data_IF_196300510794
#
_entry.id   IF_196300510794
#
_cell.length_a   1.000
_cell.length_b   1.000
_cell.length_c   1.000
_cell.angle_alpha   90.00
_cell.angle_beta   90.00
_cell.angle_gamma   90.00
#
_symmetry.space_group_name_H-M   'P 1'
#
loop_
_entity.id
_entity.type
_entity.pdbx_description
1 polymer ?
#
# COMPACT_ATOMS: atom_id res chain seq x y z
N UNK A 1 4.53 -25.53 -24.12
CA UNK A 1 4.07 -24.08 -23.79
C UNK A 1 4.81 -22.87 -23.39
N UNK A 2 4.79 -22.42 -23.77
CA UNK A 2 6.02 -20.92 -23.82
C UNK A 2 5.18 -20.44 -22.61
N UNK A 3 6.02 -20.44 -21.26
CA UNK A 3 5.56 -19.11 -20.27
C UNK A 3 5.93 -18.03 -20.69
N UNK A 4 4.76 -16.97 -20.83
CA UNK A 4 4.85 -15.84 -20.98
C UNK A 4 6.03 -15.16 -20.07
N UNK A 5 6.99 -13.91 -20.19
CA UNK A 5 7.88 -13.78 -18.99
C UNK A 5 6.38 -12.71 -18.31
N UNK A 6 6.61 -12.97 -17.02
CA UNK A 6 6.20 -12.12 -15.86
C UNK A 6 6.29 -10.68 -16.45
N UNK A 7 4.93 -10.23 -17.14
CA UNK A 7 5.19 -8.55 -17.35
C UNK A 7 6.03 -7.83 -15.66
N UNK A 8 7.18 -6.71 -15.86
CA UNK A 8 7.23 -6.27 -14.51
C UNK A 8 6.51 -4.52 -14.59
N UNK A 9 5.18 -5.05 -13.95
CA UNK A 9 4.80 -3.36 -13.74
C UNK A 9 5.02 -2.64 -12.59
N UNK A 10 6.31 -3.16 -12.03
CA UNK A 10 6.41 -2.02 -11.07
C UNK A 10 6.67 -0.68 -10.91
N UNK A 11 7.64 -0.15 -11.99
CA UNK A 11 7.77 0.67 -12.03
C UNK A 11 6.57 1.77 -13.28
N UNK A 12 5.88 1.16 -13.74
CA UNK A 12 4.60 1.87 -14.45
C UNK A 12 3.56 1.99 -13.45
N UNK A 13 3.81 0.79 -12.02
CA UNK A 13 2.60 1.26 -11.08
C UNK A 13 3.20 2.37 -10.24
N UNK A 14 4.32 2.83 -10.02
CA UNK A 14 5.04 3.24 -8.96
C UNK A 14 4.96 5.07 -9.78
N UNK A 15 4.93 4.96 -11.04
CA UNK A 15 4.96 6.30 -11.40
C UNK A 15 3.36 6.72 -11.59
N UNK A 16 2.62 5.83 -11.97
CA UNK A 16 0.75 5.96 -12.03
C UNK A 16 0.47 6.64 -10.21
N UNK A 17 0.79 6.18 -9.30
CA UNK A 17 0.54 6.14 -7.92
C UNK A 17 1.25 7.68 -7.10
N UNK A 18 2.95 8.37 -8.35
CA UNK A 18 2.98 9.54 -8.10
C UNK A 18 2.23 10.53 -8.56
N UNK A 19 2.03 10.39 -9.86
CA UNK A 19 0.96 11.53 -10.62
C UNK A 19 -0.36 11.08 -9.79
N UNK A 20 -1.25 10.33 -9.90
CA UNK A 20 -2.79 10.11 -9.72
C UNK A 20 -3.08 9.98 -8.07
N UNK A 21 -1.89 9.73 -7.10
CA UNK A 21 -2.21 9.95 -5.65
C UNK A 21 -3.26 10.15 -5.29
N UNK A 22 -3.50 11.49 -5.04
CA UNK A 22 -5.09 11.68 -5.35
C UNK A 22 -6.52 11.44 -5.71
N UNK A 23 -6.75 11.59 -6.96
CA UNK A 23 -7.39 10.47 -7.69
C UNK A 23 -7.84 8.81 -6.97
N UNK A 24 -6.72 8.39 -6.88
CA UNK A 24 -6.17 7.13 -6.38
C UNK A 24 -6.91 6.50 -5.21
N UNK A 25 -6.30 7.74 -4.26
CA UNK A 25 -7.30 7.83 -2.85
C UNK A 25 -8.48 8.15 -3.04
N UNK A 26 -9.18 9.10 -3.51
CA UNK A 26 -10.51 9.37 -3.71
C UNK A 26 -11.18 7.80 -4.16
N UNK A 27 -10.41 7.26 -5.47
CA UNK A 27 -11.67 6.27 -5.96
C UNK A 27 -11.53 4.79 -4.82
N UNK A 28 -10.03 4.45 -4.28
CA UNK A 28 -10.11 2.89 -3.87
C UNK A 28 -10.31 3.17 -1.95
N UNK A 29 -10.06 4.47 -1.41
CA UNK A 29 -9.66 4.73 0.13
C UNK A 29 -10.65 5.89 0.37
N UNK A 30 -11.79 5.99 -0.14
CA UNK A 30 -12.65 7.22 0.24
C UNK A 30 -12.29 7.77 1.83
N UNK A 31 -12.21 6.90 2.90
CA UNK A 31 -12.25 7.46 4.45
C UNK A 31 -10.77 7.86 4.47
N UNK A 32 -9.83 7.19 3.89
CA UNK A 32 -8.57 7.60 3.60
C UNK A 32 -8.62 9.16 3.07
N UNK A 33 -8.72 9.49 2.01
CA UNK A 33 -9.01 10.92 1.21
C UNK A 33 -9.74 12.06 1.90
N UNK A 34 -10.72 11.71 3.02
CA UNK A 34 -11.61 12.81 3.47
C UNK A 34 -10.58 12.81 5.11
N UNK A 35 -9.56 12.50 5.04
CA UNK A 35 -9.08 12.48 6.11
C UNK A 35 -8.16 13.63 5.68
N UNK A 36 -7.41 14.03 4.22
CA UNK A 36 -6.30 14.88 3.76
C UNK A 36 -6.46 15.99 3.88
N UNK A 37 -5.75 17.12 4.01
CA UNK A 37 -5.88 18.28 3.62
C UNK A 37 -5.01 18.31 1.91
N UNK A 38 -6.29 18.69 1.04
CA UNK A 38 -5.67 18.39 -0.41
C UNK A 38 -5.44 20.01 -0.66
N UNK A 39 -5.51 20.98 -0.11
CA UNK A 39 -4.78 22.24 0.10
C UNK A 39 -3.07 22.06 -0.10
N UNK A 40 -2.94 20.99 0.50
CA UNK A 40 -1.25 20.78 0.57
C UNK A 40 -0.80 19.69 -0.30
N UNK A 41 0.22 20.05 -1.23
CA UNK A 41 0.67 19.15 -2.04
C UNK A 41 1.24 18.28 -1.10
N UNK A 42 0.71 16.50 -0.93
CA UNK A 42 1.72 15.31 -0.50
C UNK A 42 3.29 14.89 -0.73
N UNK A 43 3.92 14.84 -0.29
CA UNK A 43 5.40 14.97 -0.52
C UNK A 43 5.98 12.90 -0.40
N UNK A 44 6.48 12.64 -1.66
CA UNK A 44 6.86 11.54 -1.85
C UNK A 44 8.05 11.51 -0.74
N UNK A 45 7.94 10.40 -0.16
CA UNK A 45 8.94 10.01 0.53
C UNK A 45 10.04 8.45 0.26
N UNK A 46 10.64 8.74 -0.40
CA UNK A 46 11.12 7.78 -1.20
C UNK A 46 12.76 7.35 -0.30
N UNK A 47 13.25 8.32 -0.06
CA UNK A 47 14.39 7.82 0.91
C UNK A 47 14.21 7.19 2.04
N UNK A 48 12.76 7.82 2.81
CA UNK A 48 12.24 6.80 4.34
C UNK A 48 11.70 6.14 3.86
N UNK A 49 11.13 5.53 2.73
CA UNK A 49 10.45 4.25 2.19
C UNK A 49 11.69 3.29 2.11
N UNK A 50 13.03 3.65 1.75
CA UNK A 50 14.00 2.89 1.57
C UNK A 50 15.01 2.43 2.66
N UNK A 51 14.61 3.29 4.01
CA UNK A 51 15.29 3.13 5.05
C UNK A 51 14.24 2.17 5.88
N UNK A 52 13.36 2.07 5.69
CA UNK A 52 12.42 1.03 6.49
C UNK A 52 12.20 -0.29 5.32
N UNK A 53 12.73 -0.26 4.24
CA UNK A 53 12.84 -1.50 3.70
C UNK A 53 14.29 -2.00 3.59
N UNK A 54 15.62 -1.32 4.05
CA UNK A 54 16.56 -1.79 4.22
C UNK A 54 17.26 -2.80 5.01
N UNK A 55 16.14 -2.97 6.54
CA UNK A 55 16.42 -4.20 7.16
C UNK A 55 15.44 -5.17 7.13
N UNK A 56 15.01 -5.04 6.20
CA UNK A 56 14.34 -6.23 5.47
C UNK A 56 14.56 -7.40 4.89
N UNK A 57 14.76 -8.42 5.58
CA UNK A 57 15.69 -9.91 4.82
C UNK A 57 15.26 -9.65 3.52
N UNK A 58 14.51 -9.34 2.80
CA UNK A 58 13.29 -9.69 1.87
C UNK A 58 13.40 -9.22 1.09
N UNK A 59 14.21 -9.30 -0.14
CA UNK A 59 14.23 -9.18 -1.33
C UNK A 59 13.75 -7.66 -1.92
N UNK A 60 13.77 -7.36 -3.25
CA UNK A 60 13.62 -6.42 -3.87
C UNK A 60 12.03 -6.10 -3.95
N UNK A 61 11.45 -5.57 -2.90
CA UNK A 61 9.34 -5.01 -3.10
C UNK A 61 9.54 -4.44 -3.53
N UNK A 62 9.23 -4.25 -4.84
CA UNK A 62 9.08 -3.35 -5.93
C UNK A 62 8.20 -2.39 -6.21
N UNK A 63 6.53 -2.42 -5.62
CA UNK A 63 5.62 -2.07 -5.63
C UNK A 63 4.95 -1.41 -4.39
N UNK A 64 5.87 -0.82 -3.34
CA UNK A 64 5.58 -0.25 -2.10
C UNK A 64 5.97 1.60 -2.43
N UNK A 65 5.08 2.30 -1.61
CA UNK A 65 4.81 3.53 -1.78
C UNK A 65 5.05 4.44 -0.77
N UNK A 66 5.52 5.64 -0.33
CA UNK A 66 5.62 6.40 1.05
C UNK A 66 5.09 7.81 0.87
N UNK A 67 4.06 8.25 1.48
CA UNK A 67 3.89 9.69 0.89
C UNK A 67 3.35 10.39 2.54
N UNK A 68 4.14 11.43 2.78
CA UNK A 68 3.74 12.48 3.86
C UNK A 68 2.38 13.48 3.55
N UNK A 69 1.38 13.41 4.06
CA UNK A 69 0.61 14.17 3.98
C UNK A 69 -0.29 14.90 5.07
N UNK A 70 -0.96 15.96 4.91
CA UNK A 70 -1.34 17.18 6.04
C UNK A 70 -2.95 16.42 6.47
N UNK A 71 -3.48 16.24 7.45
CA UNK A 71 -4.51 16.15 7.87
C UNK A 71 -5.50 17.14 8.33
N UNK A 72 -6.63 17.09 7.80
CA UNK A 72 -8.03 18.31 8.36
C UNK A 72 -7.47 19.06 9.29
N UNK A 73 -6.52 18.18 10.74
CA UNK A 73 -6.27 19.22 11.65
C UNK A 73 -5.11 19.31 11.15
N UNK A 74 -4.60 19.74 10.78
CA UNK A 74 -3.31 20.36 10.36
C UNK A 74 -2.08 19.57 11.22
N UNK A 75 -2.06 18.12 11.14
CA UNK A 75 -0.85 17.57 11.73
C UNK A 75 -0.59 17.12 10.61
N UNK A 76 0.88 16.31 10.43
CA UNK A 76 1.48 15.33 9.55
C UNK A 76 1.15 14.26 9.77
N UNK A 77 1.24 12.97 8.50
CA UNK A 77 0.95 12.01 8.84
C UNK A 77 1.40 11.63 7.67
N UNK A 78 1.45 9.58 7.40
CA UNK A 78 2.70 9.14 6.40
C UNK A 78 1.09 7.97 6.07
N UNK A 79 0.71 7.56 4.44
CA UNK A 79 0.29 7.51 3.81
C UNK A 79 1.38 6.37 2.86
N UNK A 80 1.53 4.57 3.74
CA UNK A 80 2.06 3.49 2.83
C UNK A 80 1.40 3.06 2.35
N UNK A 81 1.46 2.63 1.06
CA UNK A 81 0.69 2.13 -0.02
C UNK A 81 1.73 0.87 -0.36
N UNK A 82 0.79 -0.35 0.22
CA UNK A 82 1.65 -1.97 -0.56
C UNK A 82 1.02 -2.33 -1.65
N UNK A 83 1.66 -2.61 -2.68
CA UNK A 83 1.23 -2.83 -3.87
C UNK A 83 1.68 -4.68 -3.85
N UNK A 84 1.19 -5.49 -4.11
CA UNK A 84 1.26 -7.01 -4.90
C UNK A 84 0.74 -7.26 -6.18
N UNK A 85 1.92 -6.50 -7.46
CA UNK A 85 2.06 -6.30 -8.21
C UNK A 85 1.51 -7.76 -9.29
N UNK A 86 2.77 -8.97 -8.50
CA UNK A 86 3.09 -9.89 -9.42
C UNK A 86 2.15 -11.56 -8.71
N UNK A 87 1.21 -11.85 -9.56
CA UNK A 87 0.61 -13.14 -9.89
C UNK A 87 0.09 -13.89 -8.24
N UNK A 88 0.96 -13.95 -7.47
CA UNK A 88 1.03 -15.33 -6.53
C UNK A 88 0.74 -14.37 -5.28
N UNK A 89 -0.03 -14.97 -4.50
CA UNK A 89 -0.53 -15.01 -3.08
C UNK A 89 1.23 -15.09 -2.08
N UNK A 90 1.46 -14.23 -1.41
CA UNK A 90 2.06 -13.89 -0.38
C UNK A 90 1.84 -14.17 0.66
N UNK A 91 1.92 -15.19 1.61
CA UNK A 91 2.07 -15.44 2.94
C UNK A 91 2.17 -14.53 4.19
N UNK A 92 3.52 -13.98 3.81
CA UNK A 92 4.30 -12.92 4.32
C UNK A 92 3.63 -11.45 4.49
N UNK A 93 2.62 -11.56 3.27
CA UNK A 93 1.93 -9.82 3.19
C UNK A 93 1.83 -9.39 4.21
N UNK A 94 0.70 -10.00 5.28
CA UNK A 94 0.32 -9.77 6.46
C UNK A 94 1.29 -9.26 7.37
N UNK A 95 2.75 -10.21 7.65
CA UNK A 95 3.65 -9.54 8.50
C UNK A 95 4.33 -8.40 8.08
N UNK A 96 4.36 -8.57 6.57
CA UNK A 96 5.14 -7.39 6.20
C UNK A 96 4.54 -5.93 6.54
N UNK A 97 3.23 -6.00 6.21
CA UNK A 97 2.25 -4.81 6.36
C UNK A 97 2.91 -4.48 7.61
N UNK A 98 2.36 -5.38 9.06
CA UNK A 98 2.79 -5.02 10.50
C UNK A 98 4.56 -4.30 10.86
N UNK A 99 5.71 -5.21 9.61
CA UNK A 99 7.04 -4.72 10.42
C UNK A 99 7.15 -3.39 9.55
N UNK A 100 6.76 -3.03 8.45
CA UNK A 100 6.65 -1.88 7.67
C UNK A 100 6.02 -0.46 8.67
N UNK A 101 5.02 -1.04 8.65
CA UNK A 101 4.37 -0.21 10.16
C UNK A 101 4.58 0.38 10.98
N UNK A 102 5.39 -0.55 11.72
CA UNK A 102 6.17 -0.33 13.28
C UNK A 102 7.36 0.16 12.71
N UNK A 103 8.36 0.05 12.08
CA UNK A 103 9.38 0.61 11.37
C UNK A 103 9.57 2.11 11.18
N UNK A 104 8.19 2.36 10.35
CA UNK A 104 8.23 3.87 10.23
C UNK A 104 7.33 4.33 11.16
N UNK A 105 6.67 3.96 12.10
CA UNK A 105 6.48 4.40 13.53
C UNK A 105 7.60 4.68 14.16
N UNK A 106 8.97 3.78 14.58
CA UNK A 106 10.15 3.79 15.15
C UNK A 106 11.07 4.59 14.79
N UNK A 107 11.16 4.47 13.89
CA UNK A 107 11.94 5.57 12.79
C UNK A 107 11.87 7.10 12.71
N UNK A 108 10.72 7.56 12.63
CA UNK A 108 10.07 8.54 12.60
C UNK A 108 9.02 9.11 13.71
N UNK A 109 8.51 8.41 14.34
CA UNK A 109 7.82 8.41 15.27
C UNK A 109 6.27 9.42 14.93
N UNK A 110 5.91 8.60 13.69
CA UNK A 110 4.56 9.63 13.13
C UNK A 110 4.03 8.25 13.26
N UNK A 111 2.73 8.61 12.95
CA UNK A 111 1.42 7.52 12.47
C UNK A 111 1.44 7.17 11.49
N UNK A 112 1.00 5.67 10.51
CA UNK A 112 1.26 5.72 9.48
C UNK A 112 0.13 4.85 9.57
N UNK A 113 -0.60 5.36 8.05
CA UNK A 113 -2.10 4.53 7.48
C UNK A 113 -1.36 3.34 6.84
N UNK A 114 -1.45 1.59 6.59
CA UNK A 114 -0.81 1.41 5.96
C UNK A 114 -1.68 0.71 4.75
N UNK A 115 -1.76 0.98 3.64
CA UNK A 115 -2.66 0.45 2.67
C UNK A 115 -2.37 -0.75 1.58
N UNK A 116 -3.32 -1.92 1.63
CA UNK A 116 -2.92 -3.05 0.63
C UNK A 116 -3.93 -2.94 -1.11
N UNK A 117 -2.67 -3.15 -1.65
CA UNK A 117 -3.28 -2.95 -3.07
C UNK A 117 -3.31 -4.49 -3.58
N UNK A 118 -4.29 -5.14 -4.17
CA UNK A 118 -4.08 -6.64 -4.48
C UNK A 118 -4.14 -7.10 -5.58
N UNK A 119 -3.31 -7.03 -6.31
CA UNK A 119 -3.18 -7.32 -7.86
C UNK A 119 -3.34 -8.92 -8.41
N UNK A 120 -3.01 -9.74 -7.49
CA UNK A 120 -3.19 -11.43 -7.80
C UNK A 120 -4.38 -11.87 -8.21
N UNK A 121 -4.39 -12.89 -8.86
CA UNK A 121 -5.46 -13.31 -9.75
C UNK A 121 -6.20 -14.07 -8.69
N UNK A 122 -5.84 -14.52 -7.48
CA UNK A 122 -6.85 -15.17 -6.75
C UNK A 122 -7.52 -14.55 -5.53
N UNK A 123 -9.44 -14.67 -6.06
CA UNK A 123 -10.58 -13.44 -5.30
C UNK A 123 -10.55 -13.73 -3.79
N UNK A 124 -10.28 -15.07 -3.51
CA UNK A 124 -10.21 -14.90 -1.93
C UNK A 124 -8.79 -14.48 -0.91
N UNK A 125 -7.85 -14.53 -1.76
CA UNK A 125 -6.74 -13.87 -0.96
C UNK A 125 -6.97 -12.57 -0.90
N UNK A 126 -7.43 -12.58 0.51
CA UNK A 126 -7.51 -10.78 1.05
C UNK A 126 -7.19 -10.94 2.44
N UNK A 127 -5.76 -10.58 2.33
CA UNK A 127 -5.19 -10.35 3.75
C UNK A 127 -5.57 -9.29 4.65
N UNK A 128 -5.70 -8.71 5.61
CA UNK A 128 -6.45 -7.48 6.11
C UNK A 128 -6.00 -7.42 7.80
N UNK A 129 -5.08 -8.04 8.08
CA UNK A 129 -4.95 -8.01 9.43
C UNK A 129 -3.45 -8.99 10.03
N UNK A 130 -2.87 -8.83 10.62
CA UNK A 130 -1.77 -9.54 11.31
C UNK A 130 -1.93 -9.70 12.89
N UNK A 131 -1.88 -10.29 13.35
CA UNK A 131 -1.84 -10.79 14.48
C UNK A 131 -0.93 -11.94 15.54
N UNK A 132 -0.76 -11.55 16.60
CA UNK A 132 0.06 -13.07 17.37
C UNK A 132 -0.75 -12.88 18.97
N UNK A 133 -0.25 -13.79 19.40
CA UNK A 133 -0.67 -13.87 20.98
C UNK A 133 0.36 -14.58 21.57
N UNK A 134 1.38 -14.23 22.38
CA UNK A 134 2.54 -14.77 23.36
C UNK A 134 2.96 -14.41 24.20
N UNK A 135 2.45 -15.23 25.43
CA UNK A 135 2.64 -15.29 27.05
C UNK A 135 1.83 -13.89 27.21
N UNK A 136 0.45 -13.85 26.75
CA UNK A 136 0.06 -12.69 27.35
C UNK A 136 0.69 -11.35 27.27
N UNK A 137 1.54 -10.90 25.93
CA UNK A 137 1.05 -10.13 24.97
C UNK A 137 0.53 -10.47 23.82
N UNK A 138 -0.15 -9.21 23.97
CA UNK A 138 -0.94 -9.45 22.21
C UNK A 138 -0.55 -8.56 20.79
N UNK A 139 -0.35 -8.68 20.41
CA UNK A 139 0.22 -8.03 18.91
C UNK A 139 -0.88 -7.75 17.89
N UNK A 140 -1.52 -6.36 17.46
CA UNK A 140 -2.75 -7.05 16.47
C UNK A 140 -2.50 -5.25 15.42
N UNK A 141 -2.88 -6.07 14.05
CA UNK A 141 -3.30 -4.55 12.91
C UNK A 141 -3.68 -4.86 12.31
N UNK A 142 -4.83 -3.76 11.83
CA UNK A 142 -5.83 -4.12 10.65
C UNK A 142 -5.98 -3.06 9.68
N UNK A 143 -5.51 -2.95 8.51
CA UNK A 143 -5.36 -2.21 7.52
C UNK A 143 -6.53 -2.19 6.37
N UNK A 144 -6.96 -1.20 5.94
CA UNK A 144 -7.57 -1.26 4.38
C UNK A 144 -7.04 -1.97 3.25
N UNK A 145 -7.99 -2.26 2.61
CA UNK A 145 -7.22 -3.60 1.33
C UNK A 145 -8.34 -3.02 0.46
N UNK A 146 -7.74 -3.34 -1.00
CA UNK A 146 -8.25 -3.25 -2.42
C UNK A 146 -8.08 -3.99 -2.80
N UNK A 147 -9.10 -4.70 -3.67
CA UNK A 147 -8.77 -6.35 -4.44
C UNK A 147 -9.18 -5.51 -6.27
N UNK A 148 -7.73 -5.76 -6.66
CA UNK A 148 -8.53 -4.94 -7.96
C UNK A 148 -9.03 -6.07 -9.03
N UNK A 149 -9.21 -7.65 -8.70
CA UNK A 149 -10.06 -8.08 -9.79
C UNK A 149 -11.40 -7.84 -9.36
N UNK A 150 -11.66 -7.48 -7.86
CA UNK A 150 -13.24 -6.44 -7.93
C UNK A 150 -13.85 -5.30 -8.98
N UNK A 151 -12.52 -4.93 -9.75
CA UNK A 151 -13.12 -3.76 -10.71
C UNK A 151 -12.67 -4.38 -11.97
N UNK A 152 -12.45 -5.84 -11.97
CA UNK A 152 -12.40 -6.85 -14.09
C UNK A 152 -13.90 -6.42 -14.47
N UNK A 153 -14.72 -6.36 -14.16
CA UNK A 153 -15.94 -6.33 -14.78
C UNK A 153 -16.18 -4.77 -15.44
N UNK A 154 -15.42 -3.81 -14.84
CA UNK A 154 -15.42 -2.40 -14.88
C UNK A 154 -14.17 -1.82 -16.01
N UNK A 155 -13.52 -2.31 -16.41
CA UNK A 155 -12.30 -1.94 -16.74
C UNK A 155 -12.87 -1.13 -18.10
N UNK A 156 -13.51 -1.86 -18.67
CA UNK A 156 -14.56 -1.11 -20.06
C UNK A 156 -14.36 0.35 -20.04
N UNK A 157 -15.46 0.32 -18.88
CA UNK A 157 -15.75 1.64 -18.84
C UNK A 157 -14.69 3.24 -17.95
N UNK A 158 -13.71 2.34 -17.14
CA UNK A 158 -12.60 2.84 -16.51
C UNK A 158 -11.91 3.48 -17.58
N UNK A 159 -11.58 2.33 -18.46
CA UNK A 159 -10.84 2.77 -19.72
C UNK A 159 -11.12 4.18 -20.58
N UNK A 160 -12.72 4.67 -20.79
CA UNK A 160 -13.57 5.24 -21.29
C UNK A 160 -13.08 6.56 -20.63
N UNK A 161 -13.13 6.51 -19.22
CA UNK A 161 -13.13 7.83 -18.27
C UNK A 161 -12.09 8.90 -18.77
N UNK A 162 -11.42 8.13 -19.23
CA UNK A 162 -9.67 9.27 -19.54
C UNK A 162 -10.30 10.73 -20.13
#
# INVERSE_FOLDING_TARGET
MSEQPAANYDTPWKEALQQYFEPFLSFFFPRVHALIDWGQIPEALDKELEQILRQADSGERVADKLFKVWLQNGEATWVLIHGSVQSQSDSDFARRMYQYNYRAFDLYEQQVISLAVLGDQRATWRPNKYSYVLGGCKVFIKFPVVKLLDYQAQWQDLEEST
#
